data_IF_504185789118
#
_entry.id   IF_504185789118
#
_cell.length_a   1.000
_cell.length_b   1.000
_cell.length_c   1.000
_cell.angle_alpha   90.00
_cell.angle_beta   90.00
_cell.angle_gamma   90.00
#
_symmetry.space_group_name_H-M   'P 1'
#
loop_
_entity.id
_entity.type
_entity.pdbx_description
1 polymer ?
#
# COMPACT_ATOMS: atom_id res chain seq x y z
N UNK A 1 23.06 7.73 4.38
CA UNK A 1 22.03 8.24 3.42
C UNK A 1 22.00 7.30 2.06
N UNK A 2 21.61 6.21 2.03
CA UNK A 2 21.49 4.95 0.91
C UNK A 2 20.53 4.14 0.98
N UNK A 3 18.93 4.91 1.36
CA UNK A 3 18.11 3.64 1.33
C UNK A 3 16.87 3.95 -0.32
N UNK A 4 16.69 5.81 -0.46
CA UNK A 4 15.90 6.27 -1.14
C UNK A 4 16.25 5.62 -2.86
N UNK A 5 17.36 5.20 -2.97
CA UNK A 5 17.82 5.34 -4.52
C UNK A 5 17.34 3.79 -5.29
N UNK A 6 17.41 2.66 -4.35
CA UNK A 6 16.44 1.44 -4.79
C UNK A 6 14.46 1.37 -4.69
N UNK A 7 13.91 2.48 -4.06
CA UNK A 7 12.52 2.59 -4.23
C UNK A 7 12.19 3.46 -5.45
N UNK A 8 13.34 4.15 -6.47
CA UNK A 8 12.65 5.02 -7.51
C UNK A 8 12.87 3.76 -8.81
N UNK A 9 13.07 2.85 -8.97
CA UNK A 9 13.45 1.69 -9.98
C UNK A 9 12.39 0.89 -10.29
N UNK A 10 11.45 0.71 -8.36
CA UNK A 10 10.10 0.35 -8.71
C UNK A 10 9.03 1.24 -9.07
N UNK A 11 9.01 2.56 -8.85
CA UNK A 11 8.53 3.70 -9.30
C UNK A 11 8.43 3.44 -10.79
N UNK A 12 9.01 3.26 -11.37
CA UNK A 12 9.59 3.46 -12.80
C UNK A 12 8.60 2.82 -13.47
N UNK A 13 9.17 1.41 -13.23
CA UNK A 13 8.52 0.26 -13.69
C UNK A 13 6.99 0.43 -13.60
N UNK A 14 6.13 1.07 -13.03
CA UNK A 14 4.83 0.90 -12.75
C UNK A 14 4.20 2.19 -13.51
N UNK A 15 5.16 3.38 -14.30
CA UNK A 15 4.34 4.53 -14.16
C UNK A 15 4.59 4.86 -15.47
N UNK A 16 4.07 4.40 -16.77
CA UNK A 16 3.06 4.99 -17.58
C UNK A 16 1.97 5.56 -17.47
N UNK A 17 1.76 6.49 -16.88
CA UNK A 17 0.68 7.40 -16.64
C UNK A 17 0.56 7.36 -14.75
N UNK A 18 0.96 8.09 -14.55
CA UNK A 18 0.52 8.58 -13.19
C UNK A 18 0.19 9.80 -12.46
N UNK A 19 -1.35 10.29 -12.73
CA UNK A 19 -1.11 11.37 -12.10
C UNK A 19 -0.77 12.07 -10.70
N UNK A 20 -0.77 13.40 -11.24
CA UNK A 20 0.31 13.80 -9.90
C UNK A 20 -0.43 13.60 -8.89
N UNK A 21 -1.81 13.05 -8.35
CA UNK A 21 -2.00 12.75 -7.63
C UNK A 21 -2.10 11.53 -6.60
N UNK A 22 -1.43 10.65 -7.04
CA UNK A 22 -0.95 9.13 -6.78
C UNK A 22 0.03 9.07 -6.56
N UNK A 23 1.19 9.64 -6.81
CA UNK A 23 2.45 10.08 -5.78
C UNK A 23 2.29 10.56 -4.67
N UNK A 24 1.44 11.86 -4.23
CA UNK A 24 1.15 12.18 -3.41
C UNK A 24 0.29 11.26 -2.38
N UNK A 25 -0.72 10.50 -2.94
CA UNK A 25 -1.14 9.39 -2.13
C UNK A 25 -0.44 8.40 -1.72
N UNK A 26 0.51 7.61 -2.42
CA UNK A 26 2.15 6.90 -2.46
C UNK A 26 2.52 7.48 -0.89
N UNK A 27 2.94 8.83 -1.00
CA UNK A 27 4.32 9.35 -0.01
C UNK A 27 3.01 9.36 1.53
N UNK A 28 1.83 9.83 1.42
CA UNK A 28 1.08 9.65 2.38
C UNK A 28 0.68 8.64 3.14
N UNK A 29 0.03 7.25 2.04
CA UNK A 29 0.42 5.96 2.44
C UNK A 29 1.64 5.53 3.20
N UNK A 30 2.83 5.58 2.68
CA UNK A 30 4.11 5.15 3.43
C UNK A 30 3.91 5.84 4.72
N UNK A 31 3.86 7.24 5.28
CA UNK A 31 3.82 7.74 6.34
C UNK A 31 2.82 6.92 7.57
N UNK A 32 1.53 6.31 6.88
CA UNK A 32 0.74 5.85 7.96
C UNK A 32 1.06 4.23 7.77
N UNK A 33 1.66 3.68 6.96
CA UNK A 33 1.38 2.28 6.40
C UNK A 33 0.70 1.36 6.91
N UNK A 34 -0.42 1.33 7.55
CA UNK A 34 -1.47 0.92 7.24
C UNK A 34 -2.53 1.87 6.91
N UNK A 35 -3.52 1.52 6.32
CA UNK A 35 -5.33 2.31 5.45
C UNK A 35 -5.94 1.52 5.00
N UNK A 36 -7.02 2.37 5.18
CA UNK A 36 -8.81 1.64 4.32
C UNK A 36 -8.43 2.32 2.88
N UNK A 37 -9.50 1.20 2.23
CA UNK A 37 -9.95 1.62 1.13
C UNK A 37 -10.45 3.28 0.98
N UNK A 38 -11.30 3.64 1.94
CA UNK A 38 -12.09 5.03 1.75
C UNK A 38 -10.71 6.36 2.22
N UNK A 39 -9.77 5.94 2.71
CA UNK A 39 -8.46 6.87 3.29
C UNK A 39 -7.93 6.76 2.00
N UNK A 40 -7.71 5.62 1.12
CA UNK A 40 -7.37 5.63 -0.19
C UNK A 40 -8.15 6.21 -1.29
N UNK A 41 -9.60 6.53 -1.72
CA UNK A 41 -10.25 7.12 -2.55
C UNK A 41 -10.16 9.01 -1.46
N UNK A 42 -10.24 9.21 -0.32
CA UNK A 42 -10.44 10.66 -0.02
C UNK A 42 -8.34 11.08 -0.99
N UNK A 43 -7.18 10.18 0.15
CA UNK A 43 -6.06 10.87 -0.65
C UNK A 43 -6.05 11.26 -2.24
N UNK A 44 -6.80 9.91 -3.19
CA UNK A 44 -6.54 10.05 -4.28
C UNK A 44 -8.03 11.39 -4.89
N UNK A 45 -8.88 11.82 -4.23
CA UNK A 45 -10.02 12.49 -4.65
C UNK A 45 -10.57 11.45 -5.44
N UNK A 46 -10.61 10.46 -5.26
CA UNK A 46 -11.35 9.85 -6.55
C UNK A 46 -12.55 8.50 -5.49
N UNK A 47 -12.60 7.76 -6.53
CA UNK A 47 -14.17 6.99 -6.15
C UNK A 47 -13.29 5.83 -5.24
N UNK A 48 -14.14 5.24 -4.24
CA UNK A 48 -13.85 3.37 -3.75
C UNK A 48 -12.70 3.06 -4.84
N UNK A 49 -13.99 2.65 -6.32
CA UNK A 49 -13.88 1.91 -7.28
C UNK A 49 -12.02 2.26 -7.91
N UNK A 50 -11.64 3.47 -8.12
CA UNK A 50 -10.49 3.87 -8.88
C UNK A 50 -9.65 3.56 -7.67
N UNK A 51 -9.95 4.11 -6.29
CA UNK A 51 -9.18 3.49 -4.93
C UNK A 51 -8.40 2.20 -5.37
N UNK A 52 -9.39 0.88 -5.43
CA UNK A 52 -8.98 0.01 -5.40
C UNK A 52 -8.55 -0.45 -6.58
N UNK A 53 -8.84 0.06 -7.93
CA UNK A 53 -7.24 -0.44 -9.22
C UNK A 53 -6.25 0.28 -8.89
N UNK A 54 -6.29 0.87 -7.88
CA UNK A 54 -4.66 1.85 -7.34
C UNK A 54 -4.29 0.71 -6.97
N UNK A 55 -5.09 0.53 -5.33
CA UNK A 55 -4.38 -0.74 -4.14
C UNK A 55 -4.06 -1.91 -5.19
N UNK A 56 -4.70 -2.47 -6.36
CA UNK A 56 -4.22 -3.36 -7.08
C UNK A 56 -2.92 -3.46 -7.97
N UNK A 57 -2.97 -2.04 -8.42
CA UNK A 57 -1.83 -1.69 -9.53
C UNK A 57 -0.49 -1.53 -8.32
N UNK A 58 -0.56 -1.33 -7.04
CA UNK A 58 0.43 -0.83 -6.26
C UNK A 58 0.77 -1.84 -5.69
N UNK A 59 0.16 -3.19 -6.12
CA UNK A 59 0.49 -4.47 -4.85
C UNK A 59 0.22 -4.43 -3.37
N UNK A 60 -0.62 -3.71 -3.15
CA UNK A 60 -0.76 -4.18 -1.82
C UNK A 60 -0.72 -5.14 -0.75
N UNK A 61 -0.57 -5.35 0.15
CA UNK A 61 -1.12 -6.50 1.25
C UNK A 61 -2.42 -5.85 1.24
N UNK A 62 -3.19 -7.34 1.65
CA UNK A 62 -4.53 -6.53 2.41
C UNK A 62 -4.56 -7.65 3.82
N UNK A 63 -5.03 -7.07 4.69
CA UNK A 63 -5.14 -8.08 6.02
C UNK A 63 -6.18 -8.78 5.82
N UNK A 64 -5.85 -10.20 6.34
CA UNK A 64 -6.64 -11.49 6.53
C UNK A 64 -7.27 -11.51 7.54
N UNK A 65 -7.36 -10.75 8.91
CA UNK A 65 -8.35 -10.42 9.56
C UNK A 65 -9.17 -9.33 9.18
N UNK A 66 -9.92 -9.09 10.24
CA UNK A 66 -10.83 -7.58 10.18
C UNK A 66 -11.66 -7.68 9.18
N UNK A 67 -11.97 -8.35 8.52
CA UNK A 67 -12.69 -8.64 7.10
C UNK A 67 -12.36 -8.51 6.03
N UNK A 68 -10.42 -7.96 5.61
CA UNK A 68 -10.37 -7.51 4.81
C UNK A 68 -9.95 -6.04 4.58
N UNK A 69 -10.19 -5.60 5.66
CA UNK A 69 -10.60 -3.84 5.68
C UNK A 69 -9.27 -3.59 5.20
N UNK A 70 -8.36 -3.45 5.95
CA UNK A 70 -6.92 -2.50 5.92
C UNK A 70 -5.99 -3.01 4.79
N UNK A 71 -5.06 -2.19 4.15
CA UNK A 71 -4.06 -2.07 3.27
C UNK A 71 -2.42 -2.03 3.87
N UNK A 72 -1.64 -1.93 3.21
CA UNK A 72 -0.33 -1.95 3.66
C UNK A 72 0.46 -2.09 1.73
N UNK A 73 1.52 -1.10 1.50
CA UNK A 73 2.43 -0.89 0.43
C UNK A 73 3.49 -2.05 0.35
N UNK A 74 3.52 -2.14 0.01
CA UNK A 74 4.72 -3.41 -0.19
C UNK A 74 6.13 -2.84 0.49
N UNK A 75 6.98 -3.49 0.65
CA UNK A 75 8.39 -2.60 1.98
C UNK A 75 7.78 -2.35 2.73
N UNK A 76 6.71 -2.14 2.89
CA UNK A 76 6.73 -2.09 4.62
C UNK A 76 6.33 -3.02 5.40
N UNK A 77 5.54 -3.91 5.36
CA UNK A 77 5.28 -5.07 6.60
C UNK A 77 6.65 -5.77 6.75
N UNK A 78 6.94 -6.41 7.84
CA UNK A 78 8.25 -7.40 8.96
C UNK A 78 7.19 -8.11 8.67
N UNK A 79 7.56 -9.22 7.94
CA UNK A 79 7.13 -10.64 8.19
C UNK A 79 8.12 -11.55 8.76
N UNK A 80 7.27 -12.47 10.03
CA UNK A 80 7.79 -13.10 10.85
C UNK A 80 8.48 -14.52 9.70
N UNK A 81 8.96 -15.86 10.75
CA UNK A 81 9.14 -16.82 9.90
C UNK A 81 7.68 -17.76 9.31
N UNK A 82 6.39 -17.16 9.68
CA UNK A 82 5.43 -17.78 9.39
C UNK A 82 4.36 -16.83 8.35
N UNK A 83 5.39 -15.68 7.65
CA UNK A 83 5.01 -14.84 6.53
C UNK A 83 4.01 -14.43 7.49
N UNK A 84 4.05 -14.31 8.76
CA UNK A 84 2.87 -12.94 8.98
C UNK A 84 3.21 -11.77 9.47
N UNK A 85 2.70 -10.40 9.35
CA UNK A 85 2.84 -9.18 9.86
C UNK A 85 2.16 -9.15 10.74
N UNK A 86 1.95 -8.61 11.95
CA UNK A 86 1.15 -8.21 12.93
C UNK A 86 1.62 -6.72 12.87
N UNK A 87 0.30 -5.73 12.40
CA UNK A 87 0.72 -4.52 12.71
C UNK A 87 -0.77 -4.18 13.85
N UNK A 88 -0.74 -3.71 15.16
CA UNK A 88 -1.18 -3.89 16.39
C UNK A 88 -2.09 -4.95 16.54
N UNK A 89 -3.48 -4.96 16.65
CA UNK A 89 -4.25 -6.30 16.22
C UNK A 89 -4.57 -6.27 14.72
N UNK A 90 -4.33 -5.79 13.46
CA UNK A 90 -4.18 -6.67 12.27
C UNK A 90 -3.00 -7.24 11.57
N UNK A 91 -3.55 -8.29 11.00
CA UNK A 91 -2.57 -9.27 10.86
C UNK A 91 -2.61 -9.59 9.18
N UNK A 92 -1.65 -9.53 8.64
CA UNK A 92 -1.20 -9.56 7.17
C UNK A 92 -0.49 -10.44 7.04
N UNK A 93 -0.52 -11.08 5.57
CA UNK A 93 -0.24 -12.91 5.47
C UNK A 93 1.12 -12.42 3.92
N UNK A 94 2.09 -12.44 4.36
CA UNK A 94 2.77 -12.64 2.44
C UNK A 94 2.96 -13.69 1.46
N UNK A 95 1.75 -14.76 2.03
CA UNK A 95 1.27 -15.52 1.07
C UNK A 95 -0.71 -15.29 0.32
N UNK A 96 -0.72 -14.02 0.67
CA UNK A 96 -2.12 -13.67 0.84
C UNK A 96 -2.01 -12.94 -0.96
#
# INVERSE_FOLDING_TARGET
MAKYAQNDCLLHILCHGVDMDAEKAIKEFQKRKVVTIEEIADLLDSSVTIARRQLKKWRTYTSFNMNGRYYSLPGIPRFDELGIWKYREILFSQYG
#
